data_IF_426618514608
#
_entry.id   IF_426618514608
#
_cell.length_a   1.000
_cell.length_b   1.000
_cell.length_c   1.000
_cell.angle_alpha   90.00
_cell.angle_beta   90.00
_cell.angle_gamma   90.00
#
_symmetry.space_group_name_H-M   'P 1'
#
loop_
_entity.id
_entity.type
_entity.pdbx_description
1 polymer ?
#
# COMPACT_ATOMS: atom_id res chain seq x y z
N UNK A 1 -11.59 -14.43 -1.14
CA UNK A 1 -10.27 -14.46 -2.40
C UNK A 1 -10.90 -13.07 -3.02
N UNK A 2 -9.68 -11.92 -2.73
CA UNK A 2 -10.23 -10.86 -3.46
C UNK A 2 -10.03 -11.14 -4.92
N UNK A 3 -11.14 -10.82 -6.00
CA UNK A 3 -10.91 -10.72 -7.16
C UNK A 3 -10.33 -9.77 -7.63
N UNK A 4 -9.49 -10.14 -8.53
CA UNK A 4 -8.46 -9.30 -9.33
C UNK A 4 -7.38 -8.76 -8.86
N UNK A 5 -7.21 -8.96 -7.41
CA UNK A 5 -6.26 -8.54 -6.77
C UNK A 5 -4.66 -8.71 -7.62
N UNK A 6 -4.82 -10.21 -7.95
CA UNK A 6 -3.49 -10.71 -8.32
C UNK A 6 -3.05 -10.45 -10.02
N UNK A 7 -4.42 -9.37 -10.73
CA UNK A 7 -4.01 -8.81 -12.04
C UNK A 7 -3.49 -7.62 -11.67
N UNK A 8 -3.94 -6.87 -10.47
CA UNK A 8 -3.42 -5.55 -9.89
C UNK A 8 -2.09 -5.87 -9.16
N UNK A 9 -1.25 -6.81 -9.07
CA UNK A 9 -0.04 -6.95 -8.66
C UNK A 9 0.83 -6.98 -9.80
N UNK A 10 0.54 -7.72 -10.74
CA UNK A 10 0.89 -8.05 -12.34
C UNK A 10 1.08 -6.48 -12.89
N UNK A 11 0.19 -5.78 -12.93
CA UNK A 11 0.25 -4.34 -13.28
C UNK A 11 0.99 -3.45 -12.44
N UNK A 12 1.20 -3.61 -11.23
CA UNK A 12 2.01 -2.60 -10.74
C UNK A 12 3.90 -3.04 -10.52
N UNK A 13 3.43 -4.57 -10.57
CA UNK A 13 4.92 -4.80 -11.33
C UNK A 13 5.72 -4.56 -12.54
N UNK A 14 4.74 -4.45 -13.67
CA UNK A 14 4.64 -4.05 -15.03
C UNK A 14 5.31 -2.78 -15.19
N UNK A 15 4.21 -1.46 -14.43
CA UNK A 15 4.15 0.03 -14.71
C UNK A 15 5.73 0.65 -14.05
N UNK A 16 5.94 -0.07 -12.99
CA UNK A 16 7.54 0.92 -12.27
C UNK A 16 8.71 0.68 -13.23
N UNK A 17 9.00 1.91 -13.43
CA UNK A 17 11.00 2.32 -13.95
C UNK A 17 11.72 1.53 -13.06
N UNK A 18 12.38 0.73 -13.81
CA UNK A 18 13.56 -0.21 -13.11
C UNK A 18 14.54 0.19 -13.59
N UNK A 19 15.98 0.66 -12.78
CA UNK A 19 16.09 0.66 -11.25
C UNK A 19 15.26 1.67 -10.95
N UNK A 20 14.65 1.71 -9.87
CA UNK A 20 14.30 3.01 -8.67
C UNK A 20 15.30 3.51 -8.45
N UNK A 21 15.49 5.14 -8.74
CA UNK A 21 15.66 6.13 -8.44
C UNK A 21 16.10 6.45 -6.60
N UNK A 22 16.07 5.35 -5.84
CA UNK A 22 16.18 5.74 -4.61
C UNK A 22 16.16 3.83 -4.07
N UNK A 23 16.60 3.14 -5.24
CA UNK A 23 17.17 1.55 -4.77
C UNK A 23 16.27 0.81 -4.47
N UNK A 24 15.00 0.98 -4.26
CA UNK A 24 13.94 -0.06 -4.04
C UNK A 24 14.04 -1.39 -5.29
N UNK A 25 13.65 -2.15 -4.79
CA UNK A 25 13.57 -3.19 -5.44
C UNK A 25 12.30 -3.55 -6.41
N UNK A 26 12.47 -4.29 -7.25
CA UNK A 26 11.39 -4.48 -8.12
C UNK A 26 9.56 -4.71 -7.43
N UNK A 27 9.75 -5.45 -6.19
CA UNK A 27 8.54 -5.93 -5.26
C UNK A 27 8.35 -4.89 -4.05
N UNK A 28 9.23 -4.02 -4.19
CA UNK A 28 8.93 -2.55 -3.17
C UNK A 28 8.25 -1.73 -3.57
N UNK A 29 8.75 -1.14 -5.37
CA UNK A 29 8.24 -0.50 -6.11
C UNK A 29 7.03 -1.04 -6.41
N UNK A 30 6.36 -2.29 -6.81
CA UNK A 30 5.18 -2.69 -7.17
C UNK A 30 4.01 -2.55 -5.67
N UNK A 31 4.89 -2.88 -3.92
CA UNK A 31 4.51 -2.60 -3.18
C UNK A 31 3.38 -1.50 -2.98
N UNK A 32 4.51 -0.22 -2.99
CA UNK A 32 4.26 1.08 -2.62
C UNK A 32 2.89 1.82 -3.77
N UNK A 33 3.46 1.61 -5.15
CA UNK A 33 2.13 1.46 -6.04
C UNK A 33 1.03 1.06 -5.62
N UNK A 34 0.88 -0.46 -5.71
CA UNK A 34 -0.12 -1.37 -5.20
C UNK A 34 -0.98 -0.85 -4.06
N UNK A 35 -0.44 -0.09 -3.00
CA UNK A 35 -0.78 0.61 -2.06
C UNK A 35 -1.50 2.20 -2.21
N UNK A 36 -1.44 2.02 -3.75
CA UNK A 36 -2.29 3.48 -3.48
C UNK A 36 -3.09 3.53 -5.11
N UNK A 37 -2.98 2.56 -5.68
CA UNK A 37 -4.08 2.17 -6.72
C UNK A 37 -5.70 1.88 -6.36
N UNK A 38 -6.64 2.31 -7.07
CA UNK A 38 -7.96 2.16 -7.16
C UNK A 38 -8.70 1.49 -8.04
N UNK A 39 -8.94 0.86 -7.56
CA UNK A 39 -9.95 -0.76 -8.80
C UNK A 39 -11.44 -1.24 -7.83
N UNK A 40 -11.88 -0.31 -7.45
CA UNK A 40 -13.08 -0.31 -6.39
C UNK A 40 -13.32 -0.30 -4.93
N UNK A 41 -13.94 -1.35 -4.13
CA UNK A 41 -14.21 -1.46 -2.91
C UNK A 41 -13.62 -2.52 -1.89
N UNK A 42 -12.32 -3.15 -2.90
CA UNK A 42 -11.28 -4.54 -2.39
C UNK A 42 -10.56 -3.94 -2.69
N UNK A 43 -9.66 -2.65 -3.02
CA UNK A 43 -8.66 -2.05 -2.45
C UNK A 43 -7.45 -2.26 -2.14
N UNK A 44 -6.24 -2.75 -1.91
CA UNK A 44 -5.39 -3.22 -0.86
C UNK A 44 -4.87 -2.53 -0.19
N UNK A 45 -5.28 -1.22 -0.49
CA UNK A 45 -5.27 0.17 0.68
C UNK A 45 -6.53 0.14 1.69
N UNK A 46 -7.77 -0.20 1.11
CA UNK A 46 -9.14 0.01 2.13
C UNK A 46 -9.44 -1.42 2.72
N UNK A 47 -8.76 -2.84 2.16
CA UNK A 47 -8.71 -4.02 3.50
C UNK A 47 -7.82 -3.71 4.12
N UNK A 48 -6.75 -3.74 3.51
CA UNK A 48 -5.44 -3.44 4.56
C UNK A 48 -6.02 -2.92 6.10
N UNK A 49 -6.19 -1.41 5.77
CA UNK A 49 -6.47 -0.67 6.64
C UNK A 49 -7.94 -0.80 7.96
N UNK A 50 -8.80 -1.26 7.00
CA UNK A 50 -9.96 -1.87 7.85
C UNK A 50 -9.23 -3.06 8.64
N UNK A 51 -8.54 -3.80 8.06
CA UNK A 51 -7.57 -4.75 8.94
C UNK A 51 -6.85 -3.99 10.31
N UNK A 52 -5.87 -2.89 9.64
CA UNK A 52 -5.39 -2.66 10.87
C UNK A 52 -6.20 -1.82 11.72
N UNK A 53 -7.47 -1.16 11.70
CA UNK A 53 -8.25 -0.87 12.69
C UNK A 53 -8.97 -1.78 13.57
N UNK A 54 -9.06 -2.48 13.02
CA UNK A 54 -9.74 -4.12 13.42
C UNK A 54 -9.12 -4.14 14.87
N UNK A 55 -9.56 -4.22 15.73
CA UNK A 55 -9.30 -4.80 17.21
C UNK A 55 -9.32 -6.71 16.95
N UNK A 56 -9.62 -7.45 16.10
CA UNK A 56 -8.79 -8.73 15.97
C UNK A 56 -7.23 -8.82 15.21
N UNK A 57 -6.48 -8.56 16.16
CA UNK A 57 -4.99 -8.57 16.02
C UNK A 57 -4.86 -9.78 15.30
N UNK A 58 -5.17 -11.06 15.56
CA UNK A 58 -4.89 -12.05 15.04
C UNK A 58 -5.31 -12.02 13.32
N UNK A 59 -6.11 -11.50 12.96
CA UNK A 59 -6.32 -11.29 11.47
C UNK A 59 -5.02 -10.54 10.99
N UNK A 60 -4.26 -10.20 11.82
CA UNK A 60 -3.32 -8.73 11.34
C UNK A 60 -2.02 -10.12 10.83
N UNK A 61 -2.04 -11.53 11.25
CA UNK A 61 -0.86 -12.04 10.48
C UNK A 61 -0.75 -12.34 9.82
N UNK A 62 -2.01 -12.43 8.91
CA UNK A 62 -1.56 -12.61 7.45
C UNK A 62 -0.81 -11.95 6.27
N UNK A 63 -1.12 -10.58 7.09
CA UNK A 63 -0.27 -9.25 6.32
C UNK A 63 1.18 -8.62 6.58
N UNK A 64 1.29 -9.21 7.40
CA UNK A 64 2.85 -9.22 8.39
C UNK A 64 3.92 -9.32 7.08
N UNK A 65 4.27 -10.10 6.13
CA UNK A 65 5.17 -10.63 4.99
C UNK A 65 4.84 -9.07 4.34
N UNK A 66 3.47 -8.76 3.55
CA UNK A 66 3.23 -7.31 3.03
C UNK A 66 3.49 -6.14 3.56
N UNK A 67 3.51 -6.16 5.05
CA UNK A 67 3.57 -5.08 6.02
C UNK A 67 5.03 -4.81 6.42
N UNK A 68 6.12 -5.93 5.95
CA UNK A 68 7.76 -5.89 6.41
C UNK A 68 7.86 -5.28 4.74
N UNK A 69 7.34 -5.53 3.73
CA UNK A 69 7.90 -5.67 2.40
C UNK A 69 7.61 -4.19 2.41
N UNK A 70 6.45 -3.61 2.77
CA UNK A 70 5.67 -2.20 2.25
C UNK A 70 6.75 -1.06 3.15
N UNK A 71 6.80 -1.37 4.34
CA UNK A 71 7.33 -0.95 5.29
C UNK A 71 8.92 -0.62 4.65
N UNK A 72 9.82 -1.60 4.56
CA UNK A 72 11.26 -1.76 3.81
C UNK A 72 10.86 -1.13 2.78
N UNK A 73 10.26 -0.43 1.97
CA UNK A 73 10.07 0.29 0.92
C UNK A 73 10.12 1.54 1.48
N UNK A 74 9.49 2.03 2.30
CA UNK A 74 9.26 3.44 2.71
C UNK A 74 10.49 3.56 3.80
N UNK A 75 11.50 3.23 4.04
CA UNK A 75 12.74 2.91 4.71
C UNK A 75 13.57 3.82 3.84
N UNK A 76 13.90 3.27 2.79
CA UNK A 76 14.25 3.80 1.29
C UNK A 76 14.18 4.85 0.76
N UNK A 77 13.18 5.34 1.15
CA UNK A 77 12.29 6.51 0.23
C UNK A 77 12.81 8.10 1.23
N UNK A 78 13.18 9.54 0.13
CA UNK A 78 13.97 10.64 1.34
C UNK A 78 12.86 11.01 2.31
N UNK A 79 13.15 11.62 2.87
CA UNK A 79 12.39 11.94 4.27
C UNK A 79 11.71 13.47 3.80
N UNK A 80 10.44 13.74 3.50
CA UNK A 80 10.25 14.85 3.05
C UNK A 80 9.23 16.11 4.43
N UNK A 81 10.18 17.51 4.50
CA UNK A 81 9.23 17.85 5.98
C UNK A 81 8.43 18.94 5.08
N UNK A 82 7.31 18.72 5.32
CA UNK A 82 6.09 19.58 4.52
C UNK A 82 5.21 20.01 5.01
N UNK A 83 4.39 21.02 4.75
CA UNK A 83 2.71 21.06 5.21
C UNK A 83 2.05 19.96 4.66
N UNK A 84 1.72 18.58 4.76
CA UNK A 84 0.50 17.88 3.93
C UNK A 84 -0.75 18.34 4.19
N UNK A 85 -1.76 18.27 3.27
CA UNK A 85 -3.37 18.55 3.54
C UNK A 85 -3.86 17.02 3.38
N UNK A 86 -4.98 16.54 4.41
CA UNK A 86 -5.46 15.10 4.23
C UNK A 86 -7.07 15.67 3.94
N UNK A 87 -7.87 15.58 3.22
CA UNK A 87 -9.43 15.20 2.76
C UNK A 87 -10.35 14.51 3.76
N UNK A 88 -10.41 14.76 5.06
CA UNK A 88 -11.66 14.10 5.51
C UNK A 88 -13.53 14.15 5.89
N UNK A 89 -14.11 13.05 5.13
CA UNK A 89 -15.13 13.53 5.10
C UNK A 89 -15.63 12.98 6.52
N UNK A 90 -16.07 14.63 7.44
CA UNK A 90 -16.53 14.49 8.31
C UNK A 90 -17.86 15.28 8.66
N UNK A 91 -18.49 14.41 8.67
CA UNK A 91 -20.04 15.04 9.18
C UNK A 91 -20.21 15.68 10.13
N UNK A 92 -20.00 17.19 9.49
CA UNK A 92 -20.10 18.26 10.23
C UNK A 92 -21.62 18.94 10.47
N UNK A 93 -22.83 18.18 11.65
CA UNK A 93 -23.84 17.88 11.72
C UNK A 93 -23.80 19.64 11.86
#
# INVERSE_FOLDING_TARGET
VFPHVHDYIHIAKKIRDFPSEHGLSKDQSAAVYIYTMEWGDTTLYRVLNKALRSENRQALTIWFPYLKLFDTALDQLPTVKEILWRGVPLDIG
#
